data_IF_293056235578
#
_entry.id   IF_293056235578
#
_cell.length_a   1.000
_cell.length_b   1.000
_cell.length_c   1.000
_cell.angle_alpha   90.00
_cell.angle_beta   90.00
_cell.angle_gamma   90.00
#
_symmetry.space_group_name_H-M   'P 1'
#
loop_
_entity.id
_entity.type
_entity.pdbx_description
1 polymer ?
#
# COMPACT_ATOMS: atom_id res chain seq x y z
N UNK A 1 1.22 8.05 24.04
CA UNK A 1 1.11 9.49 24.09
C UNK A 1 0.36 9.72 22.28
N UNK A 2 -0.73 10.28 22.77
CA UNK A 2 -1.62 9.96 21.27
C UNK A 2 -1.54 11.36 20.98
N UNK A 3 -1.22 11.46 19.51
CA UNK A 3 -0.93 12.35 19.03
C UNK A 3 -2.64 13.15 18.39
N UNK A 4 -3.36 14.30 18.90
CA UNK A 4 -4.39 14.62 18.21
C UNK A 4 -3.91 15.22 16.88
N UNK A 5 -4.70 14.33 16.00
CA UNK A 5 -4.70 15.03 14.44
C UNK A 5 -5.78 15.77 14.23
N UNK A 6 -5.81 17.35 14.22
CA UNK A 6 -6.92 18.10 14.23
C UNK A 6 -6.97 18.43 12.64
N UNK A 7 -8.54 18.58 12.34
CA UNK A 7 -9.21 18.75 10.99
C UNK A 7 -8.36 18.56 9.44
N UNK A 8 -7.34 17.65 9.48
CA UNK A 8 -6.58 17.16 8.68
C UNK A 8 -7.66 16.94 6.70
N UNK A 9 -7.53 17.90 6.39
CA UNK A 9 -8.35 17.40 4.71
C UNK A 9 -7.78 16.30 4.63
N UNK A 10 -7.14 15.77 3.98
CA UNK A 10 -6.51 13.85 3.85
C UNK A 10 -7.44 13.27 5.01
N UNK A 11 -8.18 13.65 5.82
CA UNK A 11 -9.12 12.17 6.74
C UNK A 11 -10.12 12.11 5.60
N UNK A 12 -10.78 13.53 5.38
CA UNK A 12 -12.16 13.21 4.23
C UNK A 12 -11.26 12.84 2.84
N UNK A 13 -10.21 13.05 2.17
CA UNK A 13 -10.10 11.96 1.04
C UNK A 13 -9.93 10.58 1.49
N UNK A 14 -9.29 10.43 2.89
CA UNK A 14 -8.78 9.31 2.92
C UNK A 14 -10.15 8.24 2.90
N UNK A 15 -11.42 8.77 3.60
CA UNK A 15 -12.81 8.18 4.30
C UNK A 15 -13.47 8.48 2.90
N UNK A 16 -13.11 9.29 1.57
CA UNK A 16 -13.78 9.30 0.33
C UNK A 16 -12.99 7.97 -0.35
N UNK A 17 -11.41 7.40 0.00
CA UNK A 17 -11.19 6.46 -0.78
C UNK A 17 -11.15 5.18 -0.22
N UNK A 18 -11.56 5.06 1.23
CA UNK A 18 -12.16 3.96 1.68
C UNK A 18 -13.77 3.57 1.40
N UNK A 19 -14.04 4.43 1.40
CA UNK A 19 -15.72 4.48 0.73
C UNK A 19 -16.03 4.20 -0.83
N UNK A 20 -14.79 4.01 -1.83
CA UNK A 20 -15.10 3.59 -2.68
C UNK A 20 -14.69 2.17 -3.33
N UNK A 21 -15.53 0.79 -3.37
CA UNK A 21 -15.74 -0.48 -3.32
C UNK A 21 -14.44 -0.86 -3.96
N UNK A 22 -14.02 -0.51 -5.41
CA UNK A 22 -12.97 -0.68 -5.84
C UNK A 22 -11.66 -0.82 -4.86
N UNK A 23 -11.25 0.09 -4.78
CA UNK A 23 -10.45 0.89 -3.56
C UNK A 23 -10.35 0.05 -2.45
N UNK A 24 -11.12 -0.40 -1.92
CA UNK A 24 -11.58 -1.60 -0.86
C UNK A 24 -10.88 -3.26 -1.23
N UNK A 25 -11.47 -3.47 -2.77
CA UNK A 25 -11.12 -4.53 -3.26
C UNK A 25 -9.28 -4.77 -3.50
N UNK A 26 -8.97 -3.81 -4.04
CA UNK A 26 -7.56 -3.30 -4.02
C UNK A 26 -7.11 -3.73 -2.78
N UNK A 27 -6.67 -3.04 -1.70
CA UNK A 27 -6.39 -3.10 -0.49
C UNK A 27 -6.55 -4.51 -0.04
N UNK A 28 -7.78 -5.34 0.07
CA UNK A 28 -8.09 -6.31 0.31
C UNK A 28 -7.55 -7.31 -0.40
N UNK A 29 -7.31 -7.51 -1.45
CA UNK A 29 -6.25 -8.42 -2.54
C UNK A 29 -4.94 -8.20 -2.08
N UNK A 30 -4.52 -7.09 -2.37
CA UNK A 30 -2.76 -7.29 -1.93
C UNK A 30 -2.41 -7.01 -0.50
N UNK A 31 -3.47 -7.00 0.48
CA UNK A 31 -3.05 -7.57 1.88
C UNK A 31 -2.86 -9.04 1.96
N UNK A 32 -2.94 -9.53 1.15
CA UNK A 32 -2.79 -11.02 1.46
C UNK A 32 -1.79 -11.67 0.45
N UNK A 33 -1.40 -10.84 -0.26
CA UNK A 33 -0.39 -10.97 -1.53
C UNK A 33 0.25 -10.02 -2.14
N UNK A 34 1.07 -9.11 -2.90
CA UNK A 34 1.19 -9.03 -3.62
C UNK A 34 0.89 -8.78 -5.14
N UNK A 35 0.05 -8.49 -5.75
CA UNK A 35 -0.58 -8.65 -6.93
C UNK A 35 -0.58 -7.43 -8.45
N UNK A 36 0.03 -8.08 -9.44
CA UNK A 36 0.04 -6.78 -10.51
C UNK A 36 -1.52 -6.52 -10.80
N UNK A 37 -1.41 -5.39 -11.80
CA UNK A 37 -2.81 -4.64 -12.27
C UNK A 37 -2.99 -5.17 -12.80
N UNK A 38 -2.85 -6.46 -13.96
CA UNK A 38 -3.96 -7.60 -14.26
C UNK A 38 -4.21 -8.20 -13.46
N UNK A 39 -3.67 -8.64 -12.35
CA UNK A 39 -4.03 -9.96 -11.45
C UNK A 39 -5.62 -8.91 -10.82
N UNK A 40 -5.64 -7.65 -10.49
CA UNK A 40 -6.13 -7.27 -10.09
C UNK A 40 -7.26 -6.60 -10.94
N UNK A 41 -7.52 -6.15 -11.88
CA UNK A 41 -8.38 -6.42 -12.84
C UNK A 41 -9.30 -7.53 -12.99
N UNK A 42 -8.28 -8.99 -13.04
CA UNK A 42 -8.70 -10.24 -12.97
C UNK A 42 -9.67 -10.49 -11.96
N UNK A 43 -9.36 -10.60 -10.65
CA UNK A 43 -9.72 -11.15 -9.12
C UNK A 43 -10.52 -10.42 -8.87
N UNK A 44 -10.73 -8.61 -9.11
CA UNK A 44 -11.85 -7.85 -8.47
C UNK A 44 -12.56 -7.23 -9.60
N UNK A 45 -12.66 -8.35 -10.77
CA UNK A 45 -13.47 -7.56 -11.44
C UNK A 45 -14.06 -6.17 -12.28
N UNK A 46 -12.49 -5.49 -12.60
CA UNK A 46 -12.21 -4.12 -12.88
C UNK A 46 -11.27 -4.17 -13.73
N UNK A 47 -11.85 -2.92 -14.96
CA UNK A 47 -11.05 -2.72 -16.30
C UNK A 47 -9.63 -2.11 -15.47
N UNK A 48 -8.80 -2.71 -16.50
CA UNK A 48 -7.27 -2.16 -15.55
C UNK A 48 -6.92 -0.29 -15.90
N UNK A 49 -7.34 0.06 -16.44
CA UNK A 49 -7.43 2.03 -16.12
C UNK A 49 -8.52 2.32 -15.24
N UNK A 50 -9.07 0.83 -14.21
CA UNK A 50 -9.97 1.41 -13.21
C UNK A 50 -8.96 1.32 -12.06
N UNK A 51 -8.39 0.07 -12.09
CA UNK A 51 -7.10 -0.37 -10.99
C UNK A 51 -6.20 0.70 -11.00
N UNK A 52 -5.53 1.18 -12.51
CA UNK A 52 -4.22 2.29 -12.33
C UNK A 52 -4.87 3.80 -11.49
N UNK A 53 -6.23 3.98 -12.01
CA UNK A 53 -6.48 4.93 -11.10
C UNK A 53 -7.18 4.73 -9.81
N UNK A 54 -7.35 3.77 -8.70
CA UNK A 54 -7.55 3.30 -7.64
C UNK A 54 -6.05 3.51 -7.05
N UNK A 55 -5.23 2.55 -7.98
CA UNK A 55 -3.78 2.45 -7.29
C UNK A 55 -3.14 3.57 -6.48
N UNK A 56 -3.17 4.72 -7.76
CA UNK A 56 -2.57 6.13 -7.54
C UNK A 56 -3.15 6.51 -7.01
N UNK A 57 -4.36 6.72 -6.88
CA UNK A 57 -5.26 7.26 -5.29
C UNK A 57 -4.64 6.81 -3.91
N UNK A 58 -4.43 5.46 -4.00
CA UNK A 58 -4.16 5.12 -2.49
C UNK A 58 -2.47 5.23 -2.58
N UNK A 59 -1.94 5.27 -3.74
CA UNK A 59 -0.56 5.53 -3.15
C UNK A 59 -0.08 6.95 -2.79
N UNK A 60 -0.69 7.66 -3.21
CA UNK A 60 -1.11 9.20 -2.92
C UNK A 60 -1.29 9.34 -1.39
N UNK A 61 -2.07 8.56 -0.95
CA UNK A 61 -1.95 8.15 0.64
C UNK A 61 -1.11 7.07 1.29
N UNK A 62 -0.08 6.77 0.58
CA UNK A 62 0.75 5.66 1.04
C UNK A 62 0.13 4.59 1.98
N UNK A 63 -1.14 4.12 1.20
CA UNK A 63 -2.04 3.00 1.65
C UNK A 63 -1.85 1.79 1.10
N UNK A 64 -0.80 2.18 0.03
CA UNK A 64 -0.84 0.94 -0.95
C UNK A 64 0.61 1.23 -1.68
N UNK A 65 1.37 -0.35 -1.93
CA UNK A 65 2.86 0.36 -2.48
C UNK A 65 3.41 -0.25 -3.63
N UNK A 66 4.18 0.28 -4.56
CA UNK A 66 4.69 -0.56 -6.12
C UNK A 66 5.77 -1.05 -5.78
N UNK A 67 5.99 -2.31 -5.81
CA UNK A 67 6.92 -2.81 -5.93
C UNK A 67 7.42 -3.73 -7.35
N UNK A 68 8.91 -3.65 -7.74
CA UNK A 68 9.11 -4.61 -8.80
C UNK A 68 9.41 -5.47 -8.88
N UNK A 69 8.49 -6.32 -9.56
CA UNK A 69 8.88 -8.02 -9.22
C UNK A 69 9.96 -8.24 -10.82
N UNK A 70 11.18 -9.11 -10.30
CA UNK A 70 12.20 -9.67 -11.00
C UNK A 70 11.80 -11.18 -11.34
N UNK A 71 11.71 -11.37 -12.86
CA UNK A 71 11.53 -12.40 -13.51
C UNK A 71 13.09 -13.12 -14.09
N UNK A 72 13.37 -13.85 -14.24
CA UNK A 72 14.48 -14.51 -14.78
C UNK A 72 14.52 -14.77 -16.14
N UNK A 73 14.45 -13.76 -17.32
CA UNK A 73 14.31 -14.36 -18.48
C UNK A 73 12.93 -13.73 -19.07
N UNK A 74 11.70 -13.17 -18.43
CA UNK A 74 10.81 -12.18 -18.42
C UNK A 74 11.37 -10.50 -18.06
N UNK A 75 10.08 -10.11 -18.42
CA UNK A 75 10.10 -8.62 -18.24
C UNK A 75 9.60 -8.24 -17.12
N UNK A 76 10.60 -7.55 -16.03
CA UNK A 76 10.01 -6.97 -15.03
C UNK A 76 8.74 -6.25 -14.93
N UNK A 77 8.11 -6.39 -13.58
CA UNK A 77 6.67 -6.06 -13.28
C UNK A 77 6.32 -5.54 -12.66
N UNK A 78 5.51 -4.79 -12.38
CA UNK A 78 5.25 -4.26 -10.96
C UNK A 78 3.71 -4.81 -10.72
N UNK A 79 4.17 -4.79 -9.14
CA UNK A 79 2.65 -5.62 -8.25
C UNK A 79 3.03 -4.80 -7.11
N UNK A 80 1.34 -4.70 -6.80
CA UNK A 80 1.30 -3.61 -5.60
C UNK A 80 0.94 -4.29 -4.55
N UNK A 81 1.37 -4.10 -3.13
CA UNK A 81 1.47 -4.41 -1.59
C UNK A 81 0.27 -3.18 -0.90
N UNK A 82 -0.26 -3.97 -0.20
CA UNK A 82 -1.73 -2.92 0.46
C UNK A 82 -0.34 -2.70 2.47
N UNK A 83 -0.50 -1.47 2.05
CA UNK A 83 0.40 -1.08 3.72
C UNK A 83 -0.43 -0.75 4.48
N UNK A 84 -1.87 -0.51 4.15
CA UNK A 84 -2.72 -0.27 5.55
C UNK A 84 -3.14 -1.16 5.90
N UNK A 85 -2.86 -1.30 7.49
CA UNK A 85 -3.67 -2.24 8.59
C UNK A 85 -4.83 -2.23 8.94
N UNK A 86 -4.70 -0.43 9.79
CA UNK A 86 -5.73 -0.57 10.39
C UNK A 86 -6.06 1.06 10.00
N UNK A 87 -7.72 1.52 9.85
CA UNK A 87 -7.93 2.86 10.15
C UNK A 87 -8.91 3.43 10.95
N UNK A 88 -8.71 3.35 12.02
CA UNK A 88 -9.46 4.06 13.45
C UNK A 88 -10.15 5.39 13.53
N UNK A 89 -11.25 5.50 13.36
CA UNK A 89 -12.26 6.64 13.65
C UNK A 89 -12.39 6.93 15.17
N UNK A 90 -12.74 7.73 16.21
CA UNK A 90 -13.22 7.74 17.47
C UNK A 90 -13.90 9.45 17.21
N UNK A 91 -15.27 9.03 17.88
CA UNK A 91 -15.80 10.42 18.49
C UNK A 91 -16.24 10.25 19.93
N UNK A 92 -15.48 11.23 20.73
CA UNK A 92 -15.63 11.87 21.80
C UNK A 92 -16.14 12.83 22.21
N UNK A 93 -16.61 13.44 22.79
CA UNK A 93 -17.34 14.80 23.33
C UNK A 93 -17.72 15.57 22.09
N UNK A 94 -17.94 15.67 20.89
CA UNK A 94 -17.94 16.01 19.70
C UNK A 94 -16.87 16.18 18.63
N UNK A 95 -16.03 15.60 18.84
CA UNK A 95 -14.14 15.53 18.21
C UNK A 95 -14.07 14.09 17.45
N UNK A 96 -13.66 14.57 16.52
CA UNK A 96 -13.52 13.29 15.47
C UNK A 96 -11.73 12.80 16.06
N UNK A 97 -11.34 11.92 16.47
CA UNK A 97 -10.06 11.76 16.51
C UNK A 97 -9.87 10.74 14.99
N UNK A 98 -8.87 10.68 14.61
CA UNK A 98 -8.51 9.66 12.73
C UNK A 98 -6.80 8.85 13.62
N UNK A 99 -6.58 8.00 13.72
CA UNK A 99 -5.29 6.84 12.81
C UNK A 99 -5.04 5.86 12.33
N UNK A 100 -4.31 5.86 11.67
CA UNK A 100 -4.01 5.27 10.59
C UNK A 100 -2.61 4.29 10.95
N UNK A 101 -2.93 3.31 10.71
CA UNK A 101 -1.73 2.16 11.11
C UNK A 101 -1.10 1.68 9.18
N UNK A 102 -0.29 1.73 9.14
CA UNK A 102 0.78 0.77 7.75
C UNK A 102 1.40 -0.09 8.43
N UNK A 103 1.43 -0.91 7.69
CA UNK A 103 2.39 -2.24 8.02
C UNK A 103 3.56 -1.63 6.60
N UNK A 104 5.36 -2.05 7.37
CA UNK A 104 5.66 -1.67 6.10
C UNK A 104 5.88 -3.14 5.72
N UNK A 105 6.60 -3.07 4.41
CA UNK A 105 6.16 -4.45 3.73
C UNK A 105 7.99 -5.13 4.38
N UNK A 106 7.79 -6.44 4.67
CA UNK A 106 9.38 -7.34 4.75
C UNK A 106 10.30 -6.15 3.33
N UNK A 107 10.79 -5.80 4.16
CA UNK A 107 12.30 -5.16 3.66
C UNK A 107 12.87 -6.12 2.97
N UNK A 108 13.16 -6.15 1.40
CA UNK A 108 14.82 -6.98 1.04
C UNK A 108 15.70 -6.62 2.15
N UNK A 109 16.39 -7.46 2.56
CA UNK A 109 17.79 -7.02 3.06
C UNK A 109 18.79 -6.39 2.63
N UNK A 110 19.21 -4.87 2.86
CA UNK A 110 19.58 -3.51 2.25
C UNK A 110 18.83 -2.97 1.25
N UNK A 111 17.62 -3.00 1.42
CA UNK A 111 16.32 -2.11 0.41
C UNK A 111 17.24 -0.56 0.30
N UNK A 112 17.29 -0.42 1.93
CA UNK A 112 17.90 1.05 1.96
C UNK A 112 19.16 1.79 1.56
N UNK A 113 20.32 0.30 0.85
CA UNK A 113 21.24 0.90 0.41
C UNK A 113 21.65 1.75 -0.77
N UNK A 114 22.34 2.61 -1.01
CA UNK A 114 22.47 3.24 -2.29
C UNK A 114 23.31 3.07 -2.98
N UNK A 115 24.15 1.61 -2.74
CA UNK A 115 25.43 0.52 -3.74
C UNK A 115 24.53 -0.96 -3.71
N UNK A 116 24.62 -1.21 -4.66
CA UNK A 116 23.86 -2.87 -5.25
C UNK A 116 24.48 -3.27 -4.15
N UNK A 117 25.98 -3.44 -4.30
CA UNK A 117 26.82 -4.49 -4.00
C UNK A 117 26.96 -4.32 -2.17
N UNK A 118 26.05 -3.67 -1.93
CA UNK A 118 25.78 -3.65 -0.32
C UNK A 118 24.65 -4.37 0.04
N UNK A 119 23.91 -4.34 -0.86
CA UNK A 119 22.88 -4.79 -0.60
C UNK A 119 22.63 -6.66 -0.76
N UNK A 120 23.63 -6.71 -1.79
CA UNK A 120 24.00 -8.41 -1.85
C UNK A 120 24.64 -8.72 -0.76
N UNK A 121 25.33 -8.19 -0.44
CA UNK A 121 26.39 -8.42 1.06
C UNK A 121 25.32 -9.00 2.57
N UNK A 122 24.19 -8.15 2.71
CA UNK A 122 23.22 -7.88 3.60
C UNK A 122 22.68 -9.39 3.26
N UNK A 123 22.07 -9.40 2.08
CA UNK A 123 21.18 -10.31 1.68
C UNK A 123 22.19 -12.17 1.93
N UNK A 124 23.17 -11.89 2.10
CA UNK A 124 23.86 -13.43 2.07
C UNK A 124 24.03 -13.88 4.08
N UNK A 125 24.43 -12.78 4.72
CA UNK A 125 25.05 -12.42 5.84
C UNK A 125 23.59 -13.65 7.13
N UNK A 126 22.58 -13.26 6.20
CA UNK A 126 21.24 -13.37 6.93
C UNK A 126 20.69 -14.96 6.92
N UNK A 127 21.68 -15.69 5.78
CA UNK A 127 21.28 -17.44 5.72
C UNK A 127 21.66 -18.11 6.34
#
# INVERSE_FOLDING_TARGET
>A
MVQYVSEDPAVGDILDLLSDEYARDILAATSVKPMSAKQLADQCEMSQPTVYRRVEWLQEYGLIEEQTQIETGGNDYSVFAATLSEFSLALADGDFETEIERTEPPAFPGQDEQDTADRFTKMWENL
#
